data_IF_590190957200
#
_entry.id   IF_590190957200
#
_cell.length_a   1.000
_cell.length_b   1.000
_cell.length_c   1.000
_cell.angle_alpha   90.00
_cell.angle_beta   90.00
_cell.angle_gamma   90.00
#
_symmetry.space_group_name_H-M   'P 1'
#
loop_
_entity.id
_entity.type
_entity.pdbx_description
1 polymer ?
#
# COMPACT_ATOMS: atom_id res chain seq x y z
N UNK A 1 -10.05 -25.38 -9.87
CA UNK A 1 -8.84 -25.15 -9.52
C UNK A 1 -9.18 -23.88 -8.39
N UNK A 2 -9.45 -24.56 -7.17
CA UNK A 2 -9.94 -23.50 -5.97
C UNK A 2 -9.38 -22.53 -5.61
N UNK A 3 -9.30 -21.13 -5.68
CA UNK A 3 -8.10 -19.78 -5.07
C UNK A 3 -8.63 -20.45 -3.75
N UNK A 4 -7.40 -20.49 -2.67
CA UNK A 4 -7.21 -20.21 -1.66
C UNK A 4 -7.62 -18.48 -1.52
N UNK A 5 -9.26 -18.23 -0.57
CA UNK A 5 -9.59 -16.97 -0.37
C UNK A 5 -8.33 -16.39 0.27
N UNK A 6 -7.36 -17.00 0.90
CA UNK A 6 -6.63 -16.17 1.55
C UNK A 6 -5.54 -15.54 0.30
N UNK A 7 -5.30 -16.38 -0.16
CA UNK A 7 -4.00 -16.14 -1.97
C UNK A 7 -4.67 -14.73 -2.47
N UNK A 8 -6.39 -14.56 -2.63
CA UNK A 8 -6.78 -14.09 -3.67
C UNK A 8 -6.86 -12.17 -2.25
N UNK A 9 -7.27 -12.66 -0.99
CA UNK A 9 -7.11 -11.41 0.37
C UNK A 9 -5.74 -10.62 0.32
N UNK A 10 -4.51 -11.60 -0.13
CA UNK A 10 -3.25 -11.00 0.10
C UNK A 10 -2.99 -10.39 -1.56
N UNK A 11 -3.42 -10.92 -2.57
CA UNK A 11 -3.67 -10.38 -3.63
C UNK A 11 -3.75 -9.27 -3.33
N UNK A 12 -4.70 -9.17 -3.14
CA UNK A 12 -5.91 -7.48 -3.26
C UNK A 12 -5.13 -6.85 -2.25
N UNK A 13 -4.43 -6.99 -0.84
CA UNK A 13 -3.83 -6.22 -0.40
C UNK A 13 -2.96 -5.65 -0.57
N UNK A 14 -2.03 -6.54 -1.22
CA UNK A 14 -0.80 -6.11 -2.33
C UNK A 14 -1.35 -4.81 -3.22
N UNK A 15 -2.43 -5.30 -3.81
CA UNK A 15 -3.11 -4.07 -4.90
C UNK A 15 -3.41 -2.60 -4.25
N UNK A 16 -3.70 -2.70 -2.97
CA UNK A 16 -4.20 -1.62 -1.96
C UNK A 16 -2.81 -1.20 -1.69
N UNK A 17 -1.82 -1.48 -1.04
CA UNK A 17 -0.76 -0.90 -0.63
C UNK A 17 -0.03 0.06 -1.89
N UNK A 18 0.02 -1.26 -2.77
CA UNK A 18 0.90 -0.37 -4.44
C UNK A 18 -0.31 1.26 -4.98
N UNK A 19 -1.24 1.01 -4.94
CA UNK A 19 -2.18 1.84 -5.38
C UNK A 19 -2.01 3.46 -4.63
N UNK A 20 -2.28 2.43 -2.68
CA UNK A 20 -1.47 3.80 -2.15
C UNK A 20 -0.68 4.60 -2.25
N UNK A 21 0.83 3.97 -2.78
CA UNK A 21 2.18 4.91 -2.95
C UNK A 21 1.36 5.43 -4.28
N UNK A 22 1.14 5.17 -4.43
CA UNK A 22 0.79 5.95 -6.41
C UNK A 22 -0.37 7.14 -6.38
N UNK A 23 -0.91 6.72 -4.98
CA UNK A 23 -2.03 7.87 -5.12
C UNK A 23 -1.04 8.90 -4.37
N UNK A 24 -0.28 8.84 -3.12
CA UNK A 24 0.19 9.58 -2.34
C UNK A 24 1.14 10.43 -3.16
N UNK A 25 2.13 9.63 -4.08
CA UNK A 25 3.09 9.78 -5.06
C UNK A 25 2.50 11.16 -6.03
N UNK A 26 0.81 11.37 -6.39
CA UNK A 26 0.51 11.73 -7.73
C UNK A 26 -0.13 13.06 -6.68
N UNK A 27 -0.61 12.77 -5.66
CA UNK A 27 -0.96 14.47 -4.37
C UNK A 27 0.62 14.65 -4.34
N UNK A 28 1.78 14.13 -4.13
CA UNK A 28 3.13 15.11 -3.40
C UNK A 28 3.47 15.43 -5.05
N UNK A 29 3.33 15.33 -6.15
CA UNK A 29 3.63 15.87 -7.11
C UNK A 29 2.80 17.19 -7.68
N UNK A 30 1.36 16.74 -7.39
CA UNK A 30 0.01 18.06 -7.44
C UNK A 30 0.39 19.08 -6.74
N UNK A 31 1.06 18.86 -5.86
CA UNK A 31 1.73 20.33 -4.62
C UNK A 31 2.25 20.84 -4.91
N UNK A 32 3.54 20.19 -5.85
CA UNK A 32 5.27 20.49 -6.09
C UNK A 32 5.56 20.10 -4.77
N UNK A 33 5.40 19.48 -4.43
CA UNK A 33 6.39 18.41 -2.94
C UNK A 33 7.09 17.53 -3.20
N UNK A 34 8.16 17.92 -2.76
CA UNK A 34 9.56 16.94 -2.34
C UNK A 34 8.77 15.73 -2.02
N UNK A 35 9.48 14.47 -2.66
CA UNK A 35 9.08 13.17 -2.22
C UNK A 35 10.37 12.53 -1.76
N UNK A 36 10.96 12.52 -0.66
CA UNK A 36 12.16 11.96 -0.20
C UNK A 36 11.50 11.47 1.50
N UNK A 37 12.45 10.47 1.74
CA UNK A 37 12.60 9.82 3.14
C UNK A 37 11.96 8.51 2.95
N UNK A 38 11.84 7.91 4.37
CA UNK A 38 10.37 6.94 4.44
C UNK A 38 9.08 6.86 3.93
N UNK A 39 8.82 5.81 3.94
CA UNK A 39 6.91 5.97 3.96
C UNK A 39 6.83 6.40 5.23
N UNK A 40 5.43 7.85 4.71
CA UNK A 40 5.09 7.89 5.98
C UNK A 40 3.79 7.49 6.24
N UNK A 41 2.90 6.03 5.98
CA UNK A 41 1.79 5.35 5.92
C UNK A 41 1.85 4.72 7.34
N UNK A 42 0.73 4.71 7.63
CA UNK A 42 1.18 3.93 9.07
C UNK A 42 0.13 2.82 8.80
N UNK A 43 -0.10 2.15 10.51
CA UNK A 43 -0.56 0.39 10.20
C UNK A 43 -2.24 1.11 10.13
N UNK A 44 -2.99 1.82 10.97
CA UNK A 44 -3.94 2.48 11.17
C UNK A 44 -4.79 2.62 9.49
N UNK A 45 -4.02 3.48 8.76
CA UNK A 45 -4.19 3.84 7.80
C UNK A 45 -4.56 2.45 6.79
N UNK A 46 -3.12 1.47 6.39
CA UNK A 46 -3.22 0.71 5.78
C UNK A 46 -4.90 -0.58 6.34
N UNK A 47 -4.82 -0.73 7.87
CA UNK A 47 -6.35 -1.63 8.21
C UNK A 47 -7.36 -0.55 7.34
N UNK A 48 -7.46 0.68 7.63
CA UNK A 48 -8.76 1.37 7.35
C UNK A 48 -9.09 1.26 5.34
N UNK A 49 -7.58 1.11 4.49
CA UNK A 49 -7.87 0.97 3.50
C UNK A 49 -7.90 -0.59 2.85
N UNK A 50 -7.13 -1.34 3.33
CA UNK A 50 -7.73 -3.14 3.16
C UNK A 50 -9.21 -2.75 3.69
N UNK A 51 -9.56 -2.46 4.66
CA UNK A 51 -11.86 -2.71 4.97
C UNK A 51 -12.05 -2.07 3.77
N UNK A 52 -11.72 -1.02 3.51
CA UNK A 52 -12.98 0.17 2.35
C UNK A 52 -12.52 -0.80 0.92
N UNK A 53 -11.20 -1.51 0.73
CA UNK A 53 -11.35 -1.72 -0.65
C UNK A 53 -11.75 -3.47 -0.46
N UNK A 54 -11.92 -4.22 0.37
CA UNK A 54 -12.47 -5.49 0.64
C UNK A 54 -13.89 -5.74 0.78
N UNK A 55 -14.24 -4.61 1.16
CA UNK A 55 -15.97 -4.24 1.82
C UNK A 55 -16.15 -5.00 2.38
N UNK A 56 -15.67 -6.42 3.25
CA UNK A 56 -16.14 -7.31 4.25
C UNK A 56 -15.59 -6.73 5.67
N UNK A 57 -16.69 -7.75 6.74
CA UNK A 57 -16.06 -7.85 7.65
C UNK A 57 -14.86 -9.05 7.81
N UNK A 58 -13.97 -8.59 8.45
CA UNK A 58 -12.69 -9.46 8.79
C UNK A 58 -12.65 -9.59 10.28
N UNK A 59 -11.83 -10.80 10.66
CA UNK A 59 -11.25 -10.86 11.61
C UNK A 59 -10.27 -10.26 11.77
N UNK A 60 -10.00 -9.61 13.40
CA UNK A 60 -9.20 -8.86 13.74
C UNK A 60 -7.51 -9.02 13.12
N UNK A 61 -7.13 -10.42 13.53
CA UNK A 61 -5.63 -11.37 12.93
C UNK A 61 -5.95 -11.36 11.32
N UNK A 62 -6.61 -11.21 10.98
CA UNK A 62 -6.75 -11.60 8.91
C UNK A 62 -6.18 -10.27 8.60
N UNK A 63 -7.25 -9.00 9.63
CA UNK A 63 -7.00 -7.75 9.03
C UNK A 63 -5.53 -6.87 9.10
N UNK A 64 -5.25 -7.28 10.18
CA UNK A 64 -3.59 -7.24 10.73
C UNK A 64 -2.54 -7.50 9.62
N UNK A 65 -3.12 -9.16 9.55
CA UNK A 65 -1.80 -9.92 8.35
C UNK A 65 -2.39 -8.95 7.02
N UNK A 66 -3.25 -8.94 6.41
CA UNK A 66 -3.22 -8.15 5.05
C UNK A 66 -3.22 -6.94 5.46
N UNK A 67 -3.05 -5.77 6.53
CA UNK A 67 -2.71 -4.73 6.57
C UNK A 67 -0.89 -4.29 6.50
N UNK A 68 -0.43 -5.57 7.19
CA UNK A 68 1.31 -5.81 7.14
C UNK A 68 1.46 -6.03 5.41
N UNK A 69 0.66 -7.12 4.94
CA UNK A 69 1.32 -7.02 3.59
C UNK A 69 0.94 -6.05 2.52
N UNK A 70 0.15 -4.93 2.86
CA UNK A 70 -0.39 -3.60 1.78
C UNK A 70 1.15 -3.19 2.51
N UNK A 71 1.29 -2.62 3.56
CA UNK A 71 2.58 -1.65 3.97
C UNK A 71 3.63 -1.92 3.07
N UNK A 72 4.08 -3.52 3.19
CA UNK A 72 5.21 -3.92 2.49
C UNK A 72 5.38 -3.74 1.12
N UNK A 73 3.82 -3.68 0.32
CA UNK A 73 3.21 -3.10 -1.00
C UNK A 73 4.04 -1.71 -0.89
N UNK A 74 3.32 -0.98 0.23
CA UNK A 74 3.35 0.72 -0.74
C UNK A 74 4.62 1.29 -0.03
N UNK A 75 5.54 0.57 0.75
CA UNK A 75 6.90 0.49 0.66
C UNK A 75 7.80 0.60 -0.35
N UNK A 76 7.36 -0.78 -0.78
CA UNK A 76 8.02 -1.36 -1.98
C UNK A 76 8.20 -0.41 -3.16
N UNK A 77 7.13 0.03 -3.77
CA UNK A 77 6.35 1.39 -4.77
C UNK A 77 7.13 2.53 -4.23
N UNK A 78 6.97 2.73 -2.64
CA UNK A 78 7.86 4.21 -2.84
C UNK A 78 9.01 4.35 -2.94
N UNK A 79 9.77 3.60 -2.69
CA UNK A 79 11.24 3.35 -2.58
C UNK A 79 11.51 2.62 -4.01
N UNK A 80 10.81 2.42 -5.16
CA UNK A 80 11.05 2.38 -6.44
C UNK A 80 11.03 3.80 -6.84
N UNK A 81 9.76 4.60 -6.43
CA UNK A 81 9.86 5.68 -6.88
C UNK A 81 11.37 6.60 -6.35
N UNK A 82 11.55 6.50 -4.90
CA UNK A 82 12.46 7.21 -4.91
C UNK A 82 13.73 6.77 -5.61
N UNK A 83 14.50 5.39 -6.31
CA UNK A 83 15.55 5.23 -7.00
C UNK A 83 15.37 5.74 -7.96
N UNK A 84 13.77 5.83 -8.72
CA UNK A 84 13.28 6.53 -10.14
C UNK A 84 13.95 8.52 -9.72
N UNK A 85 13.45 8.73 -8.77
CA UNK A 85 14.03 10.29 -8.72
C UNK A 85 15.88 10.35 -8.34
N UNK A 86 16.33 9.68 -8.17
CA UNK A 86 17.25 9.62 -7.83
C UNK A 86 18.81 9.44 -9.46
N UNK A 87 17.99 8.48 -10.61
CA UNK A 87 18.70 8.31 -11.12
C UNK A 87 18.46 9.77 -12.16
N UNK A 88 18.11 10.57 -12.19
CA UNK A 88 17.81 11.75 -12.94
C UNK A 88 18.35 12.84 -12.58
N UNK A 89 19.01 13.17 -11.14
CA UNK A 89 19.48 13.94 -10.52
C UNK A 89 21.53 13.99 -10.25
#
# INVERSE_FOLDING_TARGET
MVTDPSAEFRSRATEVGAAWADELVRVLRADNRKIVGEWPGTMSEARTRVLARLRRKLDAGVLDDLAKVAIVAARCEWQQVLRSLRRWD
#
